data_IF_706975763209
#
_entry.id   IF_706975763209
#
_cell.length_a   1.000
_cell.length_b   1.000
_cell.length_c   1.000
_cell.angle_alpha   90.00
_cell.angle_beta   90.00
_cell.angle_gamma   90.00
#
_symmetry.space_group_name_H-M   'P 1'
#
loop_
_entity.id
_entity.type
_entity.pdbx_description
1 polymer ?
#
# COMPACT_ATOMS: atom_id res chain seq x y z
N UNK A 1 25.36 28.57 -25.76
CA UNK A 1 24.34 27.98 -26.21
C UNK A 1 23.51 26.94 -24.99
N UNK A 2 22.24 27.31 -24.31
CA UNK A 2 21.60 26.08 -23.72
C UNK A 2 21.52 25.43 -24.86
N UNK A 3 21.44 24.02 -25.40
CA UNK A 3 21.23 22.89 -25.66
C UNK A 3 19.41 22.54 -25.16
N UNK A 4 18.63 22.21 -26.17
CA UNK A 4 16.96 21.82 -25.45
C UNK A 4 17.09 20.39 -26.36
N UNK A 5 16.88 19.28 -26.00
CA UNK A 5 16.39 18.14 -26.92
C UNK A 5 14.67 17.50 -26.27
N UNK A 6 14.37 16.98 -27.25
CA UNK A 6 13.31 16.51 -27.00
C UNK A 6 13.17 15.43 -26.20
N UNK A 7 11.36 15.09 -25.61
CA UNK A 7 11.42 13.90 -24.40
C UNK A 7 11.14 13.14 -25.44
N UNK A 8 12.22 11.80 -25.01
CA UNK A 8 12.21 10.76 -25.84
C UNK A 8 12.52 9.54 -24.41
N UNK A 9 12.32 8.37 -25.19
CA UNK A 9 12.81 7.10 -24.26
C UNK A 9 14.23 7.33 -24.33
N UNK A 10 15.25 7.26 -25.61
CA UNK A 10 16.27 7.23 -25.81
C UNK A 10 17.18 8.60 -25.10
N UNK A 11 16.52 9.24 -25.02
CA UNK A 11 17.25 10.75 -24.37
C UNK A 11 16.59 10.54 -22.47
N UNK A 12 15.90 9.92 -21.74
CA UNK A 12 15.06 9.58 -20.48
C UNK A 12 16.60 8.65 -20.11
N UNK A 13 17.24 7.60 -20.86
CA UNK A 13 18.21 6.78 -20.53
C UNK A 13 19.50 7.81 -19.68
N UNK A 14 19.99 8.66 -20.23
CA UNK A 14 20.83 9.63 -20.31
C UNK A 14 20.47 10.95 -19.29
N UNK A 15 19.21 10.93 -18.57
CA UNK A 15 18.65 11.90 -17.86
C UNK A 15 19.61 11.64 -16.61
N UNK A 16 20.21 12.98 -16.00
CA UNK A 16 21.32 13.07 -14.76
C UNK A 16 20.55 12.08 -13.78
N UNK A 17 18.51 12.38 -13.29
CA UNK A 17 18.65 11.92 -12.42
C UNK A 17 19.21 10.49 -12.14
N UNK A 18 19.09 9.20 -12.89
CA UNK A 18 19.65 8.17 -13.27
C UNK A 18 21.50 7.90 -13.16
N UNK A 19 21.87 8.98 -13.11
CA UNK A 19 23.24 9.31 -12.71
C UNK A 19 23.64 8.81 -11.42
N UNK A 20 24.24 7.40 -10.55
CA UNK A 20 24.55 7.78 -9.45
C UNK A 20 25.72 8.84 -9.00
N UNK A 21 25.45 9.05 -7.89
CA UNK A 21 26.28 10.61 -7.03
C UNK A 21 27.79 9.57 -7.18
N UNK A 22 28.59 10.86 -7.69
CA UNK A 22 29.86 10.79 -7.68
C UNK A 22 30.54 10.59 -6.71
N UNK A 23 30.45 9.40 -5.47
CA UNK A 23 31.08 9.28 -4.46
C UNK A 23 32.30 9.83 -4.49
N UNK A 24 32.30 10.83 -3.13
CA UNK A 24 33.23 11.40 -2.65
C UNK A 24 34.12 9.94 -1.92
N UNK A 25 35.09 9.03 -2.42
CA UNK A 25 36.47 8.42 -2.07
C UNK A 25 36.40 7.20 -2.55
N UNK A 26 36.55 7.01 -4.02
CA UNK A 26 37.86 5.67 -4.10
C UNK A 26 37.53 5.25 -5.75
N UNK A 27 38.78 5.72 -6.31
CA UNK A 27 39.17 5.84 -7.60
C UNK A 27 38.51 4.50 -8.35
N UNK A 28 38.39 4.62 -9.92
CA UNK A 28 37.86 3.59 -10.23
C UNK A 28 38.94 2.88 -11.09
N UNK A 29 38.79 1.37 -10.37
CA UNK A 29 39.23 0.03 -10.89
C UNK A 29 38.06 -0.23 -11.58
N UNK A 30 38.30 -0.25 -13.21
CA UNK A 30 37.47 -1.12 -14.27
C UNK A 30 37.71 -2.28 -13.84
N UNK A 31 36.60 -2.94 -13.15
CA UNK A 31 35.39 -3.82 -13.07
C UNK A 31 34.06 -3.43 -13.07
N UNK A 32 33.56 -4.08 -13.86
CA UNK A 32 31.83 -3.94 -13.70
C UNK A 32 31.75 -5.55 -12.68
N UNK A 33 31.61 -4.42 -11.07
CA UNK A 33 31.66 -4.82 -9.81
C UNK A 33 29.56 -4.86 -10.22
N UNK A 34 29.49 -6.35 -10.78
CA UNK A 34 28.28 -6.73 -10.75
C UNK A 34 27.41 -6.29 -9.30
N UNK A 35 26.18 -5.56 -9.32
CA UNK A 35 25.64 -5.03 -8.01
C UNK A 35 25.46 -5.98 -6.94
N UNK A 36 26.09 -5.65 -6.52
CA UNK A 36 25.92 -5.62 -4.69
C UNK A 36 26.49 -7.62 -4.76
N UNK A 37 27.25 -7.94 -4.46
CA UNK A 37 27.88 -9.14 -4.10
C UNK A 37 26.69 -9.52 -2.82
N UNK A 38 25.52 -10.76 -2.97
CA UNK A 38 24.61 -10.80 -1.83
C UNK A 38 25.44 -11.45 -0.70
N UNK A 39 25.44 -10.90 0.26
CA UNK A 39 25.83 -11.03 1.57
C UNK A 39 25.23 -12.51 1.63
N UNK A 40 25.91 -13.68 2.31
CA UNK A 40 24.47 -14.85 3.05
C UNK A 40 23.44 -14.65 3.56
N UNK A 41 23.56 -13.57 4.22
CA UNK A 41 22.42 -13.00 5.39
C UNK A 41 21.49 -12.29 4.17
N UNK A 42 21.19 -11.66 2.76
CA UNK A 42 20.14 -11.57 2.12
C UNK A 42 19.06 -11.58 2.63
N UNK A 43 18.00 -11.49 2.83
CA UNK A 43 16.40 -12.43 3.06
C UNK A 43 15.78 -12.75 1.62
N UNK A 44 15.43 -14.11 1.21
CA UNK A 44 15.09 -14.35 -0.13
C UNK A 44 14.17 -13.67 -0.76
N UNK A 45 14.09 -13.44 -1.56
CA UNK A 45 13.04 -12.35 -2.75
C UNK A 45 12.91 -11.17 -1.78
N UNK A 46 14.25 -10.10 -2.05
CA UNK A 46 14.25 -8.82 -1.86
C UNK A 46 13.65 -8.49 -3.02
N UNK A 47 12.32 -7.63 -3.03
CA UNK A 47 12.04 -6.34 -4.86
C UNK A 47 12.40 -5.45 -4.39
N UNK A 48 12.95 -5.00 -5.31
CA UNK A 48 13.46 -3.60 -5.76
C UNK A 48 13.11 -2.94 -6.91
N UNK A 49 11.65 -1.99 -5.86
CA UNK A 49 10.98 -1.05 -6.24
C UNK A 49 11.61 0.03 -6.03
N UNK A 50 12.48 0.49 -6.60
CA UNK A 50 13.08 2.18 -6.79
C UNK A 50 12.90 3.05 -7.67
N UNK A 51 11.43 3.60 -8.40
CA UNK A 51 11.07 3.86 -9.30
C UNK A 51 9.36 4.13 -8.72
N UNK A 52 9.02 5.71 -9.24
CA UNK A 52 7.39 5.55 -8.84
C UNK A 52 7.28 6.77 -9.77
N UNK A 53 5.53 6.71 -10.53
CA UNK A 53 5.46 8.14 -11.12
C UNK A 53 4.17 8.37 -9.60
N UNK A 54 4.42 9.89 -9.74
CA UNK A 54 3.75 10.69 -9.42
C UNK A 54 3.05 11.69 -10.09
N UNK A 55 1.85 11.53 -10.78
CA UNK A 55 1.51 12.14 -12.19
C UNK A 55 2.00 12.50 -13.29
N UNK A 56 2.97 13.86 -13.13
CA UNK A 56 3.74 13.92 -13.93
C UNK A 56 5.70 13.73 -13.67
N UNK A 57 5.51 13.40 -12.38
CA UNK A 57 7.10 13.43 -11.46
C UNK A 57 7.16 12.08 -11.34
N UNK A 58 8.55 12.08 -12.29
CA UNK A 58 9.25 10.38 -11.53
C UNK A 58 10.34 11.08 -10.61
N UNK A 59 9.92 9.80 -9.51
CA UNK A 59 10.72 9.80 -8.44
C UNK A 59 11.72 8.44 -8.77
N UNK A 60 12.50 8.42 -8.23
CA UNK A 60 13.53 7.81 -8.18
C UNK A 60 14.73 7.35 -7.24
N UNK A 61 15.04 5.96 -6.44
CA UNK A 61 15.87 6.08 -4.75
C UNK A 61 17.33 5.51 -5.79
N UNK A 62 18.15 5.91 -5.58
CA UNK A 62 19.55 5.66 -5.52
C UNK A 62 20.52 5.80 -4.50
N UNK A 63 20.44 4.45 -3.99
CA UNK A 63 21.01 3.98 -2.54
C UNK A 63 20.26 4.87 -1.47
N UNK A 64 20.70 5.79 -0.80
CA UNK A 64 19.86 6.62 0.09
C UNK A 64 19.49 7.92 -0.30
N UNK A 65 19.37 8.31 -1.00
CA UNK A 65 19.06 9.09 -1.91
C UNK A 65 17.78 9.30 -2.50
N UNK A 66 16.29 10.26 -2.39
CA UNK A 66 15.64 10.23 -3.01
C UNK A 66 15.33 11.18 -4.36
N UNK A 67 15.21 11.22 -5.67
CA UNK A 67 15.57 11.98 -6.34
C UNK A 67 14.36 11.96 -6.83
N UNK A 68 13.79 13.83 -7.96
CA UNK A 68 12.36 13.90 -8.44
C UNK A 68 12.56 14.70 -9.35
N UNK A 69 12.74 14.58 -10.34
CA UNK A 69 12.18 15.46 -11.88
C UNK A 69 10.59 15.10 -12.67
N UNK A 70 10.41 16.51 -13.25
CA UNK A 70 9.36 16.51 -13.76
C UNK A 70 9.36 16.34 -15.30
N UNK A 71 8.75 15.19 -15.33
CA UNK A 71 8.81 14.52 -17.30
C UNK A 71 8.11 15.85 -17.86
N UNK A 72 7.14 16.54 -17.43
CA UNK A 72 6.67 17.57 -18.71
C UNK A 72 7.33 19.11 -18.46
N UNK A 73 8.61 19.06 -18.91
CA UNK A 73 8.98 20.33 -18.91
C UNK A 73 8.16 21.54 -19.43
N UNK A 74 8.02 22.55 -19.49
CA UNK A 74 7.01 23.49 -19.75
C UNK A 74 7.28 23.61 -21.62
N UNK A 75 8.10 23.26 -21.53
CA UNK A 75 8.48 23.56 -23.76
C UNK A 75 8.54 22.11 -23.88
N UNK A 76 8.28 20.89 -23.54
CA UNK A 76 8.77 19.67 -24.43
C UNK A 76 9.66 19.60 -24.44
N UNK A 77 11.04 20.20 -24.06
CA UNK A 77 12.38 19.85 -24.02
C UNK A 77 13.23 19.54 -22.55
N UNK A 78 14.11 19.12 -22.59
CA UNK A 78 14.96 19.24 -21.72
C UNK A 78 16.47 20.55 -22.06
N UNK A 79 16.87 20.79 -21.19
CA UNK A 79 18.03 21.32 -21.48
C UNK A 79 19.08 20.36 -20.72
N UNK A 80 20.33 20.41 -21.74
CA UNK A 80 21.63 20.09 -21.73
C UNK A 80 22.61 21.14 -20.88
N UNK A 81 23.16 20.72 -19.85
CA UNK A 81 23.65 21.77 -18.94
C UNK A 81 25.00 20.32 -18.69
N UNK A 82 26.29 21.04 -18.74
CA UNK A 82 27.78 19.89 -18.06
C UNK A 82 27.50 18.53 -18.53
N UNK A 83 27.24 18.14 -20.16
CA UNK A 83 26.82 17.32 -20.74
C UNK A 83 25.55 16.35 -20.17
N UNK A 84 25.14 17.00 -19.21
CA UNK A 84 23.94 15.71 -18.29
C UNK A 84 22.59 16.51 -19.57
N UNK A 85 21.95 15.44 -19.16
CA UNK A 85 20.25 15.50 -19.82
C UNK A 85 19.14 16.00 -18.88
N UNK A 86 18.46 17.21 -18.55
CA UNK A 86 17.83 17.07 -17.56
C UNK A 86 18.41 17.35 -16.22
N UNK A 87 17.11 18.36 -15.61
CA UNK A 87 17.42 17.99 -13.71
C UNK A 87 16.81 17.99 -13.13
N UNK A 88 17.40 17.52 -11.60
CA UNK A 88 16.35 17.04 -10.83
C UNK A 88 16.63 17.13 -10.04
N UNK A 89 16.54 16.86 -8.36
CA UNK A 89 15.90 17.61 -7.28
C UNK A 89 16.23 16.35 -6.22
N UNK A 90 17.30 16.83 -4.90
CA UNK A 90 17.33 15.81 -4.04
C UNK A 90 16.31 15.49 -2.87
N UNK A 91 15.45 14.68 -2.52
CA UNK A 91 14.51 15.39 -1.30
C UNK A 91 15.25 14.69 0.02
N UNK A 92 15.57 15.91 0.65
CA UNK A 92 16.29 15.31 1.39
C UNK A 92 15.79 15.42 2.78
N UNK A 93 15.94 14.77 4.21
CA UNK A 93 15.85 13.88 5.02
C UNK A 93 16.66 14.01 6.25
N UNK A 94 16.94 14.17 7.38
CA UNK A 94 17.36 13.68 8.18
C UNK A 94 17.28 12.19 8.64
N UNK A 95 15.93 11.66 8.39
CA UNK A 95 15.71 10.28 8.57
C UNK A 95 16.23 9.50 7.70
N UNK A 96 16.58 9.72 6.02
CA UNK A 96 16.98 8.69 5.21
C UNK A 96 18.47 8.54 5.65
N UNK A 97 18.99 7.65 6.06
CA UNK A 97 20.13 7.17 6.60
C UNK A 97 20.41 5.33 6.24
N UNK A 98 19.56 5.25 5.37
CA UNK A 98 20.07 3.39 5.34
C UNK A 98 19.87 3.60 3.62
N UNK A 99 20.57 1.92 3.24
CA UNK A 99 20.00 2.07 1.66
C UNK A 99 18.11 1.25 1.57
N UNK A 100 18.38 2.35 0.54
CA UNK A 100 16.69 2.37 0.03
C UNK A 100 16.68 1.10 -0.97
N UNK A 101 15.27 0.21 -0.67
CA UNK A 101 15.16 -0.86 -1.64
C UNK A 101 13.74 -1.03 -2.32
N UNK A 102 12.93 -0.17 -1.65
CA UNK A 102 11.89 -0.15 -2.24
C UNK A 102 10.89 1.06 -1.82
N UNK A 103 10.04 2.05 -2.51
CA UNK A 103 9.17 3.28 -2.31
C UNK A 103 7.97 2.90 -3.39
N UNK A 104 7.44 3.74 -2.53
CA UNK A 104 5.79 3.30 -2.83
C UNK A 104 5.34 5.17 -2.59
N UNK A 105 4.98 5.56 -3.43
CA UNK A 105 3.53 6.43 -3.55
C UNK A 105 2.32 6.63 -2.87
N UNK A 106 1.44 7.53 -1.54
CA UNK A 106 0.25 7.14 -0.93
C UNK A 106 -0.51 7.32 -2.53
N UNK A 107 -1.84 6.58 -2.35
CA UNK A 107 -3.14 7.07 -3.46
C UNK A 107 -3.62 8.62 -3.53
N UNK A 108 -2.70 9.23 -2.75
CA UNK A 108 -3.45 10.75 -2.82
C UNK A 108 -2.20 11.39 -3.43
N UNK A 109 -1.10 11.03 -3.83
CA UNK A 109 0.33 11.34 -4.13
C UNK A 109 0.98 12.39 -3.08
N UNK A 110 0.69 12.25 -2.03
CA UNK A 110 0.99 13.37 -0.72
C UNK A 110 2.22 13.10 0.16
N UNK A 111 1.85 11.98 0.35
CA UNK A 111 3.25 10.81 0.70
C UNK A 111 4.10 9.93 0.23
N UNK A 112 5.35 9.48 0.29
CA UNK A 112 6.18 8.66 -0.17
C UNK A 112 6.43 7.58 1.32
N UNK A 113 5.96 6.03 1.14
CA UNK A 113 7.31 5.06 1.58
C UNK A 113 8.72 5.11 1.15
N UNK A 114 9.44 5.39 2.32
CA UNK A 114 10.75 4.75 1.67
C UNK A 114 10.96 3.81 2.46
N UNK A 115 11.71 2.75 1.70
CA UNK A 115 11.67 1.52 2.66
C UNK A 115 13.01 0.91 2.60
N UNK A 116 13.96 0.53 3.40
CA UNK A 116 15.36 -0.47 3.64
C UNK A 116 14.76 -1.96 3.88
N UNK A 117 15.84 -2.55 4.15
CA UNK A 117 15.57 -3.52 4.82
C UNK A 117 14.94 -3.92 5.76
N UNK A 118 15.27 -2.87 7.10
CA UNK A 118 14.72 -2.86 8.24
C UNK A 118 14.08 -2.08 8.83
N UNK A 119 14.08 -0.43 7.72
CA UNK A 119 13.64 0.46 8.21
C UNK A 119 12.48 1.61 7.34
N UNK A 120 11.80 2.19 8.38
CA UNK A 120 10.70 2.88 7.23
C UNK A 120 11.03 4.12 7.88
N UNK A 121 10.59 4.60 6.42
CA UNK A 121 10.40 6.53 6.47
C UNK A 121 9.18 7.06 5.45
N UNK A 122 8.44 7.67 5.73
CA UNK A 122 7.50 8.03 5.54
C UNK A 122 7.65 9.82 4.38
N UNK A 123 8.06 10.27 3.87
CA UNK A 123 7.89 11.62 3.26
C UNK A 123 6.95 12.31 2.91
N UNK A 124 6.94 13.36 3.17
CA UNK A 124 5.98 14.50 2.70
C UNK A 124 5.89 14.88 1.89
N UNK A 125 5.44 14.67 0.76
CA UNK A 125 5.92 14.71 -0.83
C UNK A 125 5.45 16.60 -1.15
N UNK A 126 6.23 17.51 -1.76
CA UNK A 126 6.16 18.97 -2.22
C UNK A 126 4.63 19.05 -2.96
N UNK A 127 4.54 19.77 -2.78
CA UNK A 127 2.80 19.80 -3.90
C UNK A 127 2.96 20.14 -5.31
N UNK A 128 2.56 19.63 -6.04
CA UNK A 128 3.20 19.57 -7.15
C UNK A 128 2.96 21.01 -8.42
N UNK A 129 2.20 21.86 -7.67
CA UNK A 129 1.97 23.61 -8.25
C UNK A 129 3.82 23.97 -8.00
N UNK A 130 4.71 23.29 -7.47
CA UNK A 130 5.97 23.95 -6.90
C UNK A 130 7.10 23.64 -8.21
N UNK A 131 6.22 22.40 -8.80
CA UNK A 131 7.43 22.06 -9.81
C UNK A 131 7.61 23.05 -11.03
N UNK A 132 7.22 24.31 -11.54
CA UNK A 132 6.96 24.94 -12.22
C UNK A 132 7.65 25.72 -12.06
N UNK A 133 8.70 26.66 -11.16
CA UNK A 133 9.76 27.46 -10.99
C UNK A 133 10.80 27.09 -9.63
N UNK A 134 10.99 25.89 -10.36
CA UNK A 134 12.17 25.63 -8.99
C UNK A 134 13.82 25.59 -9.48
N UNK A 135 14.94 26.72 -9.66
CA UNK A 135 16.26 26.54 -9.17
C UNK A 135 16.92 24.45 -9.25
N UNK A 136 17.71 24.50 -9.98
CA UNK A 136 18.58 23.06 -9.45
C UNK A 136 18.68 22.73 -7.95
N UNK A 137 18.75 21.73 -7.54
CA UNK A 137 19.28 21.21 -6.13
C UNK A 137 18.38 20.58 -5.29
N UNK A 138 18.35 20.70 -4.23
CA UNK A 138 18.37 19.89 -2.85
C UNK A 138 16.79 20.67 -2.04
N UNK A 139 15.64 19.66 -1.92
CA UNK A 139 14.73 20.26 -1.45
C UNK A 139 14.11 19.82 0.00
N UNK A 140 14.32 20.28 1.28
CA UNK A 140 14.19 19.48 2.39
C UNK A 140 12.63 19.34 2.07
N UNK A 141 12.37 18.11 2.55
CA UNK A 141 10.71 16.88 2.81
C UNK A 141 10.76 17.10 4.47
N UNK A 142 9.10 17.28 4.99
CA UNK A 142 9.53 16.75 6.31
C UNK A 142 9.39 15.39 6.50
N UNK A 143 9.54 14.40 6.97
CA UNK A 143 9.94 12.92 7.63
C UNK A 143 9.20 12.34 8.76
N UNK A 144 8.67 11.13 8.39
CA UNK A 144 7.98 10.42 9.35
C UNK A 144 8.86 9.23 9.74
N UNK A 145 9.22 8.76 11.17
CA UNK A 145 9.66 7.58 10.97
C UNK A 145 8.50 6.61 11.19
N UNK A 146 8.31 5.36 10.80
CA UNK A 146 7.36 4.44 11.37
C UNK A 146 7.67 3.50 12.33
N UNK A 147 7.21 3.76 13.51
CA UNK A 147 7.84 2.28 14.52
C UNK A 147 9.12 1.76 14.75
N UNK A 148 10.19 3.05 15.07
CA UNK A 148 11.66 2.87 15.54
C UNK A 148 11.84 1.61 16.12
N UNK A 149 11.06 1.24 16.93
CA UNK A 149 11.30 -0.14 17.83
C UNK A 149 11.04 -1.30 16.63
N UNK A 150 9.96 -1.60 16.11
CA UNK A 150 9.64 -2.70 15.39
C UNK A 150 10.58 -2.59 13.87
N UNK A 151 10.70 -1.86 13.62
CA UNK A 151 11.56 -1.18 12.30
C UNK A 151 12.86 -0.09 12.12
N UNK A 152 13.61 -1.06 13.51
CA UNK A 152 15.00 -0.12 13.66
C UNK A 152 15.83 -1.15 12.86
N UNK A 153 16.70 -0.35 12.63
CA UNK A 153 17.79 -1.11 12.18
C UNK A 153 18.67 -2.71 12.84
N UNK A 154 18.14 -2.43 14.33
CA UNK A 154 18.39 -3.77 14.69
C UNK A 154 17.46 -5.18 14.70
N UNK A 155 16.80 -4.54 14.32
CA UNK A 155 15.16 -5.37 13.88
C UNK A 155 15.51 -6.76 12.73
N UNK A 156 15.13 -8.04 13.71
CA UNK A 156 15.51 -8.98 13.13
C UNK A 156 14.47 -9.73 12.12
N UNK A 157 13.54 -8.58 11.93
CA UNK A 157 12.38 -9.29 10.61
C UNK A 157 12.92 -8.42 9.49
N UNK A 158 12.74 -8.70 8.40
CA UNK A 158 13.10 -7.59 7.35
C UNK A 158 11.92 -7.71 6.83
N UNK A 159 11.84 -6.32 5.84
CA UNK A 159 10.78 -5.94 5.44
C UNK A 159 10.48 -6.40 3.65
N UNK A 160 9.72 -7.34 3.73
CA UNK A 160 9.51 -7.73 2.18
C UNK A 160 8.60 -7.16 1.17
N UNK A 161 7.59 -6.02 1.96
CA UNK A 161 6.69 -5.94 0.86
C UNK A 161 6.17 -4.79 1.61
N UNK A 162 5.92 -3.13 1.17
CA UNK A 162 4.90 -2.33 1.97
C UNK A 162 3.72 -1.90 0.42
N UNK A 163 2.61 -2.06 1.11
CA UNK A 163 1.45 -1.28 0.24
C UNK A 163 0.59 0.12 1.00
N UNK A 164 -0.04 1.05 0.59
CA UNK A 164 -0.59 1.67 1.39
C UNK A 164 -2.48 0.96 0.58
N UNK A 165 -3.02 0.89 2.02
CA UNK A 165 -4.64 0.54 1.84
C UNK A 165 -5.67 1.54 1.05
N UNK A 166 -6.27 0.97 0.07
CA UNK A 166 -7.22 1.35 -1.26
C UNK A 166 -7.74 2.47 -0.44
N UNK A 167 -8.35 2.36 0.34
CA UNK A 167 -9.37 2.78 1.16
C UNK A 167 -9.06 3.23 2.68
N UNK A 168 -7.47 3.58 2.89
CA UNK A 168 -7.49 4.18 4.24
C UNK A 168 -7.62 5.75 3.62
N UNK A 169 -8.13 5.89 5.13
CA UNK A 169 -8.25 7.71 5.23
C UNK A 169 -7.27 8.64 4.84
N UNK A 170 -7.50 9.21 3.69
CA UNK A 170 -6.90 10.35 3.07
C UNK A 170 -5.87 9.56 1.96
N UNK A 171 -5.84 8.26 1.94
CA UNK A 171 -4.71 7.37 1.40
C UNK A 171 -3.70 7.15 2.46
N UNK A 172 -4.02 7.09 3.59
CA UNK A 172 -2.72 7.12 4.52
C UNK A 172 -2.61 6.01 5.27
N UNK A 173 -2.92 4.98 5.27
CA UNK A 173 -2.97 3.34 5.31
C UNK A 173 -2.30 3.04 4.71
N UNK A 174 -0.48 2.21 5.60
CA UNK A 174 0.30 1.56 5.29
C UNK A 174 0.25 0.66 5.75
N UNK A 175 0.79 -0.62 5.06
CA UNK A 175 0.77 -2.08 4.99
C UNK A 175 1.85 -2.40 4.92
N UNK A 176 2.46 -2.93 6.14
CA UNK A 176 3.95 -3.79 6.13
C UNK A 176 3.75 -5.25 6.34
N UNK A 177 4.30 -5.91 5.40
CA UNK A 177 5.00 -7.44 5.49
C UNK A 177 6.53 -7.37 5.58
N UNK A 178 6.31 -8.46 6.81
CA UNK A 178 7.38 -8.70 6.26
C UNK A 178 7.99 -10.06 6.82
N UNK A 179 9.41 -10.51 6.30
CA UNK A 179 9.97 -11.90 5.81
C UNK A 179 8.96 -12.95 6.68
N UNK A 180 9.55 -12.83 7.83
CA UNK A 180 8.97 -13.89 9.04
C UNK A 180 7.18 -14.56 8.99
N UNK A 181 6.28 -13.43 8.08
CA UNK A 181 4.87 -14.19 8.00
C UNK A 181 4.49 -13.56 9.28
N UNK A 182 4.82 -13.53 10.61
CA UNK A 182 4.72 -13.73 11.72
C UNK A 182 3.27 -12.89 12.19
N UNK A 183 2.12 -13.29 12.62
CA UNK A 183 1.23 -13.44 13.53
C UNK A 183 1.02 -14.06 14.47
N UNK A 184 2.25 -13.75 15.70
CA UNK A 184 2.22 -14.56 16.35
C UNK A 184 1.68 -15.75 17.00
N UNK A 185 1.92 -16.97 16.47
CA UNK A 185 1.53 -18.28 18.13
C UNK A 185 3.02 -19.56 18.01
N UNK A 186 3.72 -19.15 18.71
CA UNK A 186 4.93 -20.11 18.93
C UNK A 186 4.34 -21.72 19.47
N UNK A 187 4.89 -22.55 18.45
CA UNK A 187 5.24 -24.40 19.00
C UNK A 187 5.98 -24.91 18.25
N UNK A 188 7.35 -25.51 18.98
CA UNK A 188 8.41 -25.90 18.22
C UNK A 188 7.74 -27.81 18.56
N UNK A 189 7.79 -28.45 17.09
CA UNK A 189 8.54 -29.73 17.46
C UNK A 189 8.54 -30.39 15.98
N UNK A 190 9.14 -30.52 15.20
CA UNK A 190 9.33 -31.66 13.83
C UNK A 190 7.72 -31.88 13.36
N UNK A 191 7.65 -30.76 12.62
CA UNK A 191 7.06 -31.55 11.48
C UNK A 191 7.84 -31.41 9.74
N UNK A 192 8.11 -32.00 9.18
CA UNK A 192 7.97 -31.73 7.70
C UNK A 192 7.56 -30.17 6.92
N UNK A 193 7.36 -29.16 7.59
CA UNK A 193 7.20 -27.89 6.96
C UNK A 193 8.01 -27.27 6.05
N UNK A 194 8.26 -27.20 4.53
CA UNK A 194 9.01 -26.86 3.86
C UNK A 194 9.37 -25.44 4.43
N UNK A 195 10.52 -25.05 4.45
CA UNK A 195 11.32 -24.24 4.83
C UNK A 195 10.90 -22.90 4.16
N UNK A 196 10.22 -23.19 3.29
CA UNK A 196 9.92 -21.80 2.39
C UNK A 196 8.45 -21.25 2.76
N UNK A 197 7.62 -22.39 3.56
CA UNK A 197 5.93 -22.10 3.88
C UNK A 197 6.35 -21.43 4.92
N UNK A 198 7.69 -20.51 5.68
CA UNK A 198 7.68 -20.18 6.83
C UNK A 198 7.81 -18.17 6.30
N UNK A 199 8.20 -18.12 5.03
CA UNK A 199 8.73 -16.67 4.75
C UNK A 199 7.89 -16.40 3.87
N UNK A 200 6.92 -14.96 4.16
CA UNK A 200 6.15 -14.68 3.12
C UNK A 200 6.80 -13.32 2.17
N UNK A 201 6.64 -13.56 1.13
CA UNK A 201 7.10 -12.79 -0.35
C UNK A 201 6.16 -12.11 -1.13
N UNK A 202 4.61 -11.71 -0.89
CA UNK A 202 4.26 -10.88 -1.76
C UNK A 202 2.89 -10.89 -0.88
N UNK A 203 2.15 -9.88 -1.13
CA UNK A 203 0.48 -9.34 -0.43
C UNK A 203 0.21 -8.43 -1.75
N UNK A 204 -1.19 -8.77 -1.99
CA UNK A 204 -1.91 -7.98 -2.94
C UNK A 204 -3.17 -7.68 -2.00
N UNK A 205 -4.28 -6.77 -2.39
CA UNK A 205 -5.31 -6.68 -2.34
C UNK A 205 -6.53 -7.21 -3.36
N UNK A 206 -7.20 -7.42 -3.18
CA UNK A 206 -8.58 -7.70 -4.09
C UNK A 206 -8.41 -6.70 -4.80
N UNK A 207 -8.62 -6.71 -6.38
CA UNK A 207 -9.02 -5.54 -6.94
C UNK A 207 -10.37 -5.17 -7.52
N UNK A 208 -11.07 -6.30 -7.09
CA UNK A 208 -12.49 -6.10 -7.93
C UNK A 208 -13.24 -5.31 -6.65
N UNK A 209 -14.39 -4.26 -6.88
CA UNK A 209 -14.96 -3.67 -6.71
C UNK A 209 -16.39 -4.17 -6.06
N UNK A 210 -16.71 -5.48 -5.89
CA UNK A 210 -17.51 -6.21 -5.98
C UNK A 210 -17.46 -7.03 -4.18
N UNK A 211 -18.59 -7.43 -3.80
CA UNK A 211 -18.47 -8.13 -2.33
C UNK A 211 -17.20 -8.21 -2.22
N UNK A 212 -16.85 -9.14 -1.09
CA UNK A 212 -15.94 -8.77 -0.36
C UNK A 212 -14.23 -8.70 -0.85
N UNK A 213 -14.19 -9.06 -1.99
CA UNK A 213 -12.79 -8.76 -2.60
C UNK A 213 -11.49 -7.28 -2.29
N UNK A 214 -12.12 -6.20 -2.33
CA UNK A 214 -11.30 -4.96 -1.91
C UNK A 214 -11.06 -5.21 -0.32
N UNK A 215 -11.55 -6.25 0.43
CA UNK A 215 -11.56 -6.37 1.80
C UNK A 215 -10.84 -7.26 1.87
N UNK A 216 -10.22 -8.28 1.14
CA UNK A 216 -9.66 -9.37 1.12
C UNK A 216 -7.86 -9.11 0.98
N UNK A 217 -6.86 -9.64 1.54
CA UNK A 217 -5.63 -9.62 1.40
C UNK A 217 -4.83 -10.68 1.35
N UNK A 218 -4.40 -11.06 0.00
CA UNK A 218 -3.81 -12.27 -0.04
C UNK A 218 -2.63 -12.14 -0.22
N UNK A 219 -1.72 -13.25 0.47
CA UNK A 219 -0.46 -13.46 0.62
C UNK A 219 0.00 -14.36 0.46
N UNK A 220 0.87 -14.79 -0.16
CA UNK A 220 1.86 -15.30 -0.92
C UNK A 220 3.05 -15.79 -0.16
N UNK A 221 3.36 -16.95 -0.30
CA UNK A 221 4.19 -17.79 0.66
C UNK A 221 5.70 -17.98 -0.33
N UNK A 222 6.91 -18.09 -0.04
CA UNK A 222 7.57 -18.26 -0.71
C UNK A 222 7.96 -19.92 -1.52
N UNK A 223 6.53 -20.63 -0.82
CA UNK A 223 6.33 -21.94 -1.39
C UNK A 223 5.39 -22.12 -2.68
N UNK A 224 4.56 -20.88 -2.64
CA UNK A 224 3.93 -20.57 -3.46
C UNK A 224 2.47 -20.69 -3.48
N UNK A 225 1.99 -21.05 -1.59
CA UNK A 225 1.35 -20.83 -0.87
C UNK A 225 0.68 -19.54 -0.99
N UNK A 226 -1.04 -19.29 -1.55
CA UNK A 226 -1.36 -18.20 -1.43
C UNK A 226 -2.85 -18.55 -0.04
N UNK A 227 -2.57 -17.81 1.33
CA UNK A 227 -3.54 -17.50 1.88
C UNK A 227 -3.89 -16.53 1.71
N UNK A 228 -5.23 -16.31 2.34
CA UNK A 228 -6.24 -14.76 2.20
C UNK A 228 -6.93 -14.24 3.56
N UNK A 229 -6.87 -13.53 3.58
CA UNK A 229 -7.03 -12.46 4.81
C UNK A 229 -8.13 -11.54 4.74
N UNK A 230 -9.06 -11.79 5.62
CA UNK A 230 -10.35 -10.63 5.49
C UNK A 230 -11.84 -11.19 5.80
N UNK A 231 -12.65 -10.29 6.38
CA UNK A 231 -12.31 -8.54 5.30
C UNK A 231 -11.61 -7.91 7.11
N UNK A 232 -10.80 -7.58 5.81
CA UNK A 232 -9.98 -6.01 6.87
C UNK A 232 -10.46 -4.87 6.36
N UNK A 233 -10.04 -4.07 7.54
CA UNK A 233 -10.21 -2.65 7.21
C UNK A 233 -9.90 -2.32 8.07
N UNK A 234 -8.85 -0.83 7.70
CA UNK A 234 -7.67 0.36 8.86
C UNK A 234 -8.73 0.29 9.52
N UNK A 235 -8.31 1.16 10.84
CA UNK A 235 -8.90 1.91 11.47
C UNK A 235 -9.95 2.82 11.41
N UNK A 236 -9.68 3.74 10.26
CA UNK A 236 -9.80 4.86 9.79
C UNK A 236 -9.76 4.93 8.16
N UNK A 237 -11.01 4.13 7.79
CA UNK A 237 -11.61 3.81 6.34
C UNK A 237 -12.42 5.23 5.59
N UNK A 238 -11.95 5.38 4.75
CA UNK A 238 -12.91 6.09 3.60
C UNK A 238 -13.29 4.94 2.59
N UNK A 239 -14.64 5.05 2.42
CA UNK A 239 -15.20 3.71 1.34
C UNK A 239 -16.74 4.66 0.58
N UNK A 240 -16.86 4.13 -0.91
CA UNK A 240 -17.65 4.83 -1.39
C UNK A 240 -19.13 4.20 -0.41
N UNK A 241 -19.76 5.02 -0.76
CA UNK A 241 -21.71 4.87 0.15
C UNK A 241 -22.28 3.96 -0.64
N UNK A 242 -21.67 4.20 -2.10
CA UNK A 242 -22.75 3.01 -3.06
C UNK A 242 -22.23 1.56 -2.73
N UNK A 243 -21.00 1.56 -2.72
CA UNK A 243 -20.44 0.01 -2.45
C UNK A 243 -20.78 -0.88 -0.94
N UNK A 244 -21.16 0.43 0.25
CA UNK A 244 -21.83 -0.05 0.96
C UNK A 244 -22.60 -0.67 0.96
N UNK A 245 -23.76 -0.19 0.32
CA UNK A 245 -24.94 -0.94 -0.50
C UNK A 245 -25.53 -1.91 -1.11
N UNK A 246 -24.31 -1.83 -2.03
CA UNK A 246 -24.08 -3.08 -3.22
C UNK A 246 -23.61 -4.42 -2.15
N UNK A 247 -22.45 -4.17 -0.90
CA UNK A 247 -21.91 -5.31 -0.32
C UNK A 247 -23.61 -6.09 0.96
N UNK A 248 -24.31 -4.82 1.02
CA UNK A 248 -25.45 -5.45 1.94
C UNK A 248 -25.97 -6.21 0.92
N UNK A 249 -26.81 -5.97 -0.78
CA UNK A 249 -27.25 -6.23 -0.78
C UNK A 249 -26.74 -7.98 -1.72
N UNK A 250 -25.41 -8.02 -1.94
CA UNK A 250 -25.17 -9.12 -2.04
C UNK A 250 -24.96 -9.93 -0.99
N UNK A 251 -24.39 -9.82 0.09
CA UNK A 251 -24.87 -10.45 1.49
C UNK A 251 -25.96 -10.83 1.71
N UNK A 252 -26.88 -10.08 1.63
CA UNK A 252 -28.41 -10.58 1.63
C UNK A 252 -28.96 -11.64 0.68
N UNK A 253 -28.66 -11.38 -0.68
CA UNK A 253 -29.00 -12.40 -1.54
C UNK A 253 -28.04 -13.81 -1.12
N UNK A 254 -27.04 -13.93 -0.69
CA UNK A 254 -25.67 -14.72 -0.46
C UNK A 254 -26.22 -15.81 0.82
N UNK A 255 -27.11 -14.71 2.18
CA UNK A 255 -27.39 -15.36 2.97
C UNK A 255 -28.56 -16.40 2.67
N UNK A 256 -29.46 -15.73 2.53
CA UNK A 256 -30.91 -16.34 1.34
C UNK A 256 -30.87 -17.78 0.89
N UNK A 257 -29.90 -17.37 -0.34
CA UNK A 257 -29.26 -18.83 -1.24
C UNK A 257 -28.35 -19.56 -0.29
N UNK A 258 -27.80 -19.74 0.56
CA UNK A 258 -27.21 -20.80 1.66
C UNK A 258 -28.61 -20.49 3.06
N UNK A 259 -29.36 -20.22 3.45
CA UNK A 259 -30.35 -20.48 4.35
C UNK A 259 -31.52 -21.64 3.47
N UNK A 260 -31.37 -20.75 2.22
CA UNK A 260 -32.72 -22.36 1.67
C UNK A 260 -31.10 -24.11 1.53
N UNK A 261 -30.28 -23.78 0.71
CA UNK A 261 -29.94 -24.76 0.55
C UNK A 261 -29.36 -25.92 1.89
N UNK A 262 -29.30 -24.93 2.70
CA UNK A 262 -29.09 -25.74 4.12
C UNK A 262 -30.89 -26.22 4.80
N UNK A 263 -31.90 -25.74 4.31
CA UNK A 263 -33.10 -26.24 4.21
C UNK A 263 -33.17 -27.44 3.72
N UNK A 264 -32.73 -27.78 2.53
CA UNK A 264 -32.85 -28.63 1.87
C UNK A 264 -31.98 -29.99 1.78
N UNK A 265 -30.83 -29.89 2.32
CA UNK A 265 -29.99 -31.42 2.27
C UNK A 265 -29.62 -31.83 3.97
N UNK A 266 -30.47 -32.64 4.50
CA UNK A 266 -31.05 -33.46 6.16
C UNK A 266 -29.81 -33.02 6.83
N UNK A 267 -28.67 -32.25 7.24
CA UNK A 267 -28.59 -32.16 8.33
C UNK A 267 -26.59 -31.76 8.10
N UNK A 268 -26.10 -32.74 6.97
CA UNK A 268 -24.77 -32.03 6.46
C UNK A 268 -24.34 -30.35 6.12
N UNK A 269 -24.81 -29.57 6.09
CA UNK A 269 -25.26 -28.66 4.97
C UNK A 269 -24.74 -26.55 5.88
N UNK A 270 -24.51 -27.56 7.33
CA UNK A 270 -24.42 -26.27 8.11
C UNK A 270 -23.22 -25.51 8.40
N UNK A 271 -22.08 -25.48 7.63
CA UNK A 271 -20.97 -25.43 7.62
C UNK A 271 -20.53 -24.27 7.14
N UNK A 272 -21.14 -23.70 6.03
CA UNK A 272 -21.29 -22.57 5.59
C UNK A 272 -21.92 -21.73 6.08
N UNK A 273 -23.36 -21.61 6.64
CA UNK A 273 -24.25 -20.97 7.58
C UNK A 273 -23.98 -20.49 8.45
N UNK A 274 -23.13 -20.73 8.96
CA UNK A 274 -22.25 -19.78 10.59
C UNK A 274 -22.00 -18.49 10.44
N UNK A 275 -20.52 -19.02 9.41
CA UNK A 275 -19.65 -18.22 8.44
C UNK A 275 -20.92 -16.91 8.11
N UNK A 276 -21.22 -17.36 6.71
CA UNK A 276 -22.54 -16.77 6.10
C UNK A 276 -23.26 -15.64 7.41
N UNK A 277 -23.84 -15.84 8.66
CA UNK A 277 -24.65 -15.00 9.04
C UNK A 277 -23.15 -14.07 9.85
N UNK A 278 -22.52 -14.28 10.60
CA UNK A 278 -21.43 -13.63 11.14
C UNK A 278 -20.47 -12.27 9.98
N UNK A 279 -20.56 -13.09 8.99
CA UNK A 279 -20.39 -11.81 7.76
C UNK A 279 -21.83 -10.87 7.81
N UNK A 280 -22.95 -11.27 7.22
CA UNK A 280 -24.40 -10.81 7.38
C UNK A 280 -24.10 -9.36 8.35
N UNK A 281 -23.84 -10.17 9.69
CA UNK A 281 -23.57 -9.08 10.83
C UNK A 281 -22.91 -8.42 10.84
N UNK A 282 -21.22 -8.54 10.17
CA UNK A 282 -20.17 -7.84 10.25
C UNK A 282 -21.23 -6.45 9.09
N UNK A 283 -21.34 -6.67 7.83
CA UNK A 283 -21.85 -5.88 6.94
C UNK A 283 -22.98 -4.53 7.96
N UNK A 284 -23.56 -5.41 8.56
CA UNK A 284 -25.26 -4.40 9.21
C UNK A 284 -24.35 -3.78 10.06
N UNK A 285 -23.69 -4.28 10.87
CA UNK A 285 -22.36 -2.97 11.66
C UNK A 285 -22.22 -1.25 10.94
N UNK A 286 -21.21 -1.75 9.40
CA UNK A 286 -20.84 -1.35 8.68
C UNK A 286 -21.81 -0.25 8.42
N UNK A 287 -22.95 -0.65 7.91
CA UNK A 287 -24.34 0.00 7.27
C UNK A 287 -25.12 1.03 8.37
N UNK A 288 -25.10 0.64 9.39
CA UNK A 288 -25.36 1.22 10.71
C UNK A 288 -24.75 2.56 11.02
N UNK A 289 -23.38 2.44 10.74
CA UNK A 289 -22.05 3.59 11.18
C UNK A 289 -22.35 4.02 10.05
N UNK A 290 -22.96 4.45 8.40
CA UNK A 290 -23.47 4.95 7.49
C UNK A 290 -24.57 5.62 7.83
N UNK A 291 -25.80 4.90 8.48
CA UNK A 291 -26.68 5.68 8.57
C UNK A 291 -26.44 6.91 9.83
N UNK A 292 -25.79 6.96 11.00
CA UNK A 292 -25.42 7.43 11.74
C UNK A 292 -24.84 8.79 11.18
N UNK A 293 -23.73 8.39 10.45
CA UNK A 293 -22.90 9.33 9.74
C UNK A 293 -23.60 10.33 9.16
N UNK A 294 -24.85 10.06 8.22
CA UNK A 294 -25.60 10.57 7.58
C UNK A 294 -26.74 11.26 8.25
N UNK A 295 -27.14 10.96 9.23
CA UNK A 295 -28.28 11.44 10.26
C UNK A 295 -27.20 12.89 11.52
N UNK A 296 -25.87 12.83 11.14
CA UNK A 296 -25.05 13.72 12.06
C UNK A 296 -24.88 14.74 11.33
N UNK A 297 -24.69 14.53 9.60
CA UNK A 297 -24.66 15.42 8.55
C UNK A 297 -25.68 15.97 8.75
N UNK A 298 -26.58 15.80 8.78
CA UNK A 298 -28.08 16.20 8.02
C UNK A 298 -28.59 17.39 9.41
N UNK A 299 -28.26 16.84 10.37
CA UNK A 299 -28.73 17.95 11.66
C UNK A 299 -27.37 18.94 11.68
N UNK A 300 -26.03 19.01 11.09
CA UNK A 300 -25.51 20.10 11.25
C UNK A 300 -25.61 21.03 10.35
N UNK A 301 -26.21 20.48 8.89
CA UNK A 301 -26.61 21.73 7.97
C UNK A 301 -28.09 22.00 8.54
N UNK A 302 -28.87 21.91 9.68
CA UNK A 302 -29.98 22.26 9.72
C UNK A 302 -29.29 23.69 10.69
N UNK A 303 -29.00 23.15 11.83
CA UNK A 303 -28.24 24.23 12.52
C UNK A 303 -27.58 25.21 12.09
N UNK A 304 -26.25 24.99 10.99
CA UNK A 304 -25.82 26.44 10.31
C UNK A 304 -26.61 26.74 9.64
N UNK A 305 -27.53 26.39 8.36
CA UNK A 305 -28.36 27.35 7.99
C UNK A 305 -29.40 27.77 8.76
N UNK A 306 -29.84 27.91 9.82
CA UNK A 306 -30.58 28.21 10.85
C UNK A 306 -29.87 29.87 11.33
N UNK A 307 -29.10 29.74 10.83
CA UNK A 307 -28.36 31.57 11.85
C UNK A 307 -28.64 32.45 11.03
N UNK A 308 -30.19 33.34 10.81
CA UNK A 308 -30.67 33.84 10.48
C UNK A 308 -30.03 35.64 10.79
N UNK A 309 -28.80 36.33 10.22
CA UNK A 309 -28.19 37.97 10.41
C UNK A 309 -29.60 38.67 11.04
N UNK A 310 -29.20 38.44 12.96
CA UNK A 310 -29.30 39.63 13.37
C UNK A 310 -27.89 40.31 13.90
N UNK A 311 -28.79 41.51 13.11
CA UNK A 311 -27.74 42.38 13.37
C UNK A 311 -27.86 42.92 15.38
N UNK A 312 -26.72 42.81 15.83
CA UNK A 312 -26.51 43.59 17.04
C UNK A 312 -24.97 44.29 17.20
N UNK A 313 -25.12 45.67 17.99
CA UNK A 313 -23.93 46.26 18.17
C UNK A 313 -22.71 45.97 18.63
N UNK A 314 -21.26 46.70 18.23
CA UNK A 314 -20.36 47.23 19.04
C UNK A 314 -20.09 47.42 20.26
N UNK A 315 -19.68 46.56 21.84
CA UNK A 315 -19.00 46.24 22.64
C UNK A 315 -17.61 46.59 22.59
N UNK A 316 -17.19 47.68 23.54
CA UNK A 316 -15.69 48.08 23.38
C UNK A 316 -15.45 47.58 24.71
N UNK A 317 -14.29 46.68 24.83
CA UNK A 317 -13.31 46.56 26.13
C UNK A 317 -11.61 45.64 25.90
N UNK A 318 -11.10 46.16 25.76
CA UNK A 318 -9.82 46.77 26.72
C UNK A 318 -9.40 45.01 27.11
N UNK A 319 -7.48 45.26 26.55
CA UNK A 319 -6.66 45.03 27.17
C UNK A 319 -6.40 44.40 28.22
N UNK A 320 -6.13 42.92 28.37
CA UNK A 320 -4.93 42.47 29.29
C UNK A 320 -3.72 41.26 28.56
N UNK A 321 -2.87 41.68 29.43
CA UNK A 321 -1.57 40.92 28.60
C UNK A 321 -0.72 40.06 29.94
N UNK A 322 -0.23 39.10 28.70
CA UNK A 322 0.97 38.34 29.27
C UNK A 322 1.23 37.40 30.29
N UNK A 323 1.13 36.00 29.88
CA UNK A 323 2.19 35.27 30.72
C UNK A 323 2.40 34.19 29.07
N UNK A 324 4.11 34.13 28.86
CA UNK A 324 4.61 33.12 28.04
C UNK A 324 5.25 32.20 28.54
N UNK A 325 4.47 30.85 28.72
CA UNK A 325 4.92 29.80 28.83
C UNK A 325 5.56 28.82 27.94
N UNK A 326 7.05 28.68 27.52
CA UNK A 326 7.34 27.89 26.31
C UNK A 326 7.31 26.25 26.61
N UNK A 327 6.39 25.41 26.18
CA UNK A 327 6.36 24.00 26.00
C UNK A 327 5.97 24.32 24.57
N UNK A 328 7.19 23.32 24.04
CA UNK A 328 7.19 23.53 22.71
C UNK A 328 6.54 21.85 22.43
N UNK A 329 5.16 21.78 22.62
CA UNK A 329 4.04 20.69 22.29
C UNK A 329 4.02 21.00 20.60
N UNK A 330 4.48 20.11 19.35
CA UNK A 330 3.98 20.34 18.10
C UNK A 330 2.46 19.90 18.10
N UNK A 331 1.93 20.94 18.14
CA UNK A 331 0.58 20.82 17.69
C UNK A 331 0.78 20.97 16.17
N UNK A 332 1.11 19.52 15.37
CA UNK A 332 0.75 19.73 13.87
C UNK A 332 -0.38 20.31 13.19
N UNK A 333 -0.42 21.27 12.86
CA UNK A 333 -1.84 22.07 12.52
C UNK A 333 -2.72 20.80 11.79
N UNK A 334 -3.85 21.50 12.52
CA UNK A 334 -5.02 20.08 12.28
C UNK A 334 -5.72 20.92 11.36
N UNK A 335 -4.80 20.46 9.94
CA UNK A 335 -5.41 21.33 8.58
C UNK A 335 -6.82 19.66 8.23
N UNK A 336 -7.66 20.91 8.48
CA UNK A 336 -8.94 19.75 8.69
C UNK A 336 -9.12 18.88 9.02
N UNK A 337 -10.26 18.75 9.79
CA UNK A 337 -11.49 17.74 10.41
C UNK A 337 -11.77 17.69 8.91
N UNK A 338 -11.23 16.63 7.51
CA UNK A 338 -11.17 16.72 6.34
C UNK A 338 -13.18 16.26 6.05
N UNK A 339 -13.57 17.19 5.66
CA UNK A 339 -14.81 15.79 5.13
C UNK A 339 -14.52 15.33 4.21
N UNK A 340 -15.34 13.86 4.42
CA UNK A 340 -15.02 12.79 3.08
C UNK A 340 -15.29 13.61 2.26
N UNK A 341 -14.60 12.85 1.31
CA UNK A 341 -14.72 13.07 -0.23
C UNK A 341 -16.56 12.38 -0.79
N UNK A 342 -16.99 13.42 -1.59
CA UNK A 342 -18.28 13.45 -2.00
C UNK A 342 -18.55 12.01 -2.50
N UNK A 343 -19.08 11.19 -2.24
CA UNK A 343 -19.70 9.75 -1.85
C UNK A 343 -19.19 8.88 -0.98
N UNK A 344 -18.32 9.31 -0.52
CA UNK A 344 -17.65 8.74 0.47
C UNK A 344 -17.88 8.48 1.74
N UNK A 345 -17.86 7.69 2.83
CA UNK A 345 -18.55 7.62 3.60
C UNK A 345 -17.18 7.43 5.35
N UNK A 346 -17.11 7.76 6.42
CA UNK A 346 -15.85 7.44 7.53
C UNK A 346 -16.55 6.01 8.42
N UNK A 347 -16.03 4.92 8.00
CA UNK A 347 -16.16 3.92 9.09
C UNK A 347 -14.62 3.26 9.34
N UNK A 348 -14.97 2.46 10.67
CA UNK A 348 -14.27 1.51 11.54
C UNK A 348 -14.68 0.06 11.52
N UNK A 349 -13.25 -0.39 11.84
CA UNK A 349 -13.51 -2.20 11.68
C UNK A 349 -14.86 -2.01 13.20
N UNK A 350 -15.70 -3.27 12.43
CA UNK A 350 -16.93 -3.03 13.52
C UNK A 350 -16.96 -4.08 14.67
N UNK A 351 -15.26 -4.34 15.11
CA UNK A 351 -14.86 -5.04 16.49
C UNK A 351 -13.91 -3.67 16.93
N UNK A 352 -13.65 -2.44 16.77
CA UNK A 352 -13.06 -1.51 17.26
C UNK A 352 -14.08 -0.30 17.27
N UNK A 353 -13.93 0.49 18.25
CA UNK A 353 -14.49 2.01 18.39
C UNK A 353 -13.49 3.07 17.48
N UNK A 354 -14.06 3.62 16.92
CA UNK A 354 -13.78 5.28 16.49
C UNK A 354 -12.12 5.80 16.99
N UNK A 355 -12.09 5.11 18.20
CA UNK A 355 -10.60 5.44 19.15
C UNK A 355 -9.09 4.05 18.58
N UNK A 356 -10.45 3.06 18.19
CA UNK A 356 -9.65 2.50 18.02
C UNK A 356 -9.29 1.07 19.10
N UNK A 357 -10.30 1.44 20.73
CA UNK A 357 -10.12 0.68 21.28
C UNK A 357 -11.48 -0.72 20.80
N UNK A 358 -11.21 -1.56 21.16
CA UNK A 358 -12.17 -2.59 21.27
C UNK A 358 -13.87 -2.51 21.85
N UNK A 359 -14.52 -2.37 20.91
CA UNK A 359 -16.01 -2.89 20.58
C UNK A 359 -16.48 -3.37 21.80
N UNK A 360 -17.77 -3.00 22.40
CA UNK A 360 -18.46 -3.81 22.76
C UNK A 360 -18.72 -4.89 22.24
N UNK A 361 -18.94 -6.30 22.35
CA UNK A 361 -19.57 -7.15 21.79
C UNK A 361 -18.42 -8.52 21.98
N UNK A 362 -18.53 -9.88 21.39
CA UNK A 362 -17.82 -10.70 21.32
C UNK A 362 -17.54 -11.08 19.83
N UNK A 363 -15.84 -10.27 19.44
CA UNK A 363 -15.18 -10.27 18.76
C UNK A 363 -14.50 -11.60 18.32
N UNK A 364 -14.25 -11.95 17.15
CA UNK A 364 -13.52 -13.10 16.76
C UNK A 364 -12.02 -12.85 15.81
N UNK A 365 -10.96 -13.24 16.18
CA UNK A 365 -9.74 -13.09 15.72
C UNK A 365 -9.98 -13.30 13.80
N UNK A 366 -9.29 -12.73 13.06
CA UNK A 366 -9.69 -12.71 11.72
C UNK A 366 -8.78 -14.41 11.88
N UNK A 367 -9.39 -15.13 10.60
CA UNK A 367 -8.87 -16.32 10.17
C UNK A 367 -8.23 -16.27 9.23
N UNK A 368 -6.91 -16.51 9.24
CA UNK A 368 -5.76 -17.03 8.00
C UNK A 368 -6.78 -18.13 6.97
N UNK A 369 -7.01 -18.40 5.78
CA UNK A 369 -8.22 -18.77 5.27
C UNK A 369 -6.67 -19.70 4.34
N UNK A 370 -6.66 -20.80 3.46
CA UNK A 370 -6.13 -20.93 2.90
C UNK A 370 -4.87 -22.76 3.44
N UNK A 371 -3.97 -22.87 2.71
CA UNK A 371 -3.64 -22.47 1.45
C UNK A 371 -4.67 -23.02 0.57
N UNK A 372 -4.57 -21.49 -0.62
CA UNK A 372 -5.73 -21.87 -1.73
C UNK A 372 -5.86 -23.11 -2.27
N UNK A 373 -6.31 -23.64 -2.65
CA UNK A 373 -5.84 -25.03 -3.62
C UNK A 373 -6.22 -24.75 -5.41
N UNK A 374 -5.42 -24.91 -5.95
CA UNK A 374 -5.32 -24.63 -7.35
C UNK A 374 -5.91 -26.56 -8.18
N UNK A 375 -7.04 -25.96 -8.96
CA UNK A 375 -7.67 -26.73 -9.98
C UNK A 375 -7.63 -26.74 -11.27
N UNK A 376 -6.77 -27.20 -12.62
CA UNK A 376 -5.73 -27.88 -12.08
C UNK A 376 -4.86 -27.63 -11.00
N UNK A 377 -3.91 -28.31 -9.96
CA UNK A 377 -2.25 -27.96 -9.61
C UNK A 377 -1.61 -27.54 -10.62
N UNK A 378 -0.76 -26.72 -10.14
CA UNK A 378 0.40 -26.32 -11.49
C UNK A 378 1.05 -27.76 -11.62
N UNK A 379 1.65 -27.72 -12.99
CA UNK A 379 2.27 -29.12 -13.56
C UNK A 379 3.87 -28.85 -13.32
N UNK A 380 4.29 -27.58 -13.52
CA UNK A 380 5.71 -27.67 -13.95
C UNK A 380 6.32 -26.68 -12.51
N UNK A 381 5.54 -26.58 -11.22
CA UNK A 381 6.66 -26.11 -10.00
C UNK A 381 6.35 -27.39 -9.33
N UNK A 382 7.45 -27.80 -9.62
CA UNK A 382 8.45 -29.02 -8.65
C UNK A 382 8.46 -30.01 -9.56
N UNK A 383 8.56 -30.57 -11.31
CA UNK A 383 8.42 -31.76 -11.74
C UNK A 383 9.60 -31.66 -12.76
N UNK A 384 10.48 -30.74 -12.24
CA UNK A 384 11.96 -30.29 -12.62
C UNK A 384 13.29 -31.53 -12.27
N UNK A 385 12.96 -32.18 -13.51
CA UNK A 385 13.89 -33.46 -13.33
C UNK A 385 15.19 -33.48 -12.13
N UNK A 386 14.83 -34.72 -11.34
CA UNK A 386 15.20 -34.78 -10.04
C UNK A 386 16.65 -34.93 -9.86
N UNK A 387 17.57 -34.31 -11.00
CA UNK A 387 18.80 -34.11 -11.58
C UNK A 387 19.22 -32.61 -11.50
N UNK A 388 18.23 -31.59 -11.64
CA UNK A 388 18.28 -30.36 -10.97
C UNK A 388 17.86 -29.79 -9.68
N UNK A 389 19.18 -30.14 -8.57
CA UNK A 389 18.24 -29.64 -7.39
C UNK A 389 18.45 -27.99 -7.36
N UNK A 390 17.08 -27.30 -8.42
CA UNK A 390 16.96 -25.84 -8.21
C UNK A 390 15.65 -25.73 -7.60
N UNK A 391 15.84 -25.20 -6.23
CA UNK A 391 14.83 -24.41 -5.59
C UNK A 391 14.04 -23.85 -6.09
N UNK A 392 12.83 -23.83 -6.40
CA UNK A 392 12.05 -22.76 -6.87
C UNK A 392 11.31 -22.22 -5.94
N UNK A 393 11.13 -20.86 -5.88
CA UNK A 393 10.64 -20.14 -5.23
C UNK A 393 9.82 -18.93 -5.24
N UNK A 394 8.18 -18.95 -4.80
CA UNK A 394 7.62 -17.98 -5.11
C UNK A 394 7.95 -16.52 -4.79
N UNK A 395 7.60 -15.36 -5.79
CA UNK A 395 8.58 -14.27 -5.29
C UNK A 395 7.68 -13.17 -5.61
N UNK A 396 6.52 -13.29 -6.54
CA UNK A 396 5.61 -11.74 -6.31
C UNK A 396 4.30 -12.58 -6.77
N UNK A 397 3.20 -11.70 -6.29
CA UNK A 397 1.80 -11.76 -6.39
C UNK A 397 1.19 -10.56 -7.16
N UNK A 398 0.50 -11.14 -7.94
CA UNK A 398 -0.33 -9.68 -9.12
C UNK A 398 -1.43 -10.32 -8.55
N UNK A 399 -2.61 -9.58 -8.67
CA UNK A 399 -3.90 -9.79 -8.80
C UNK A 399 -4.94 -8.56 -9.90
N UNK A 400 -5.12 -8.99 -10.70
CA UNK A 400 -6.19 -7.95 -11.41
C UNK A 400 -7.05 -8.17 -12.16
N UNK A 401 -8.39 -7.98 -12.42
CA UNK A 401 -10.16 -7.94 -13.05
C UNK A 401 -9.74 -7.68 -14.15
N UNK A 402 -9.95 -9.02 -14.98
CA UNK A 402 -9.80 -9.19 -16.46
C UNK A 402 -11.60 -9.29 -17.21
N UNK A 403 -11.70 -7.53 -18.30
CA UNK A 403 -12.93 -8.40 -18.46
C UNK A 403 -14.17 -7.30 -18.23
N UNK A 404 -14.11 -6.19 -16.94
CA UNK A 404 -14.84 -4.71 -17.11
C UNK A 404 -14.54 -4.26 -17.53
N UNK A 405 -15.12 -4.13 -19.48
CA UNK A 405 -15.66 -2.84 -19.84
C UNK A 405 -16.56 -2.70 -19.53
N UNK A 406 -16.78 -1.18 -19.46
CA UNK A 406 -17.23 0.22 -19.07
C UNK A 406 -17.67 0.86 -20.43
N UNK A 407 -18.16 0.06 -21.57
CA UNK A 407 -18.29 0.34 -22.97
C UNK A 407 -19.69 0.24 -22.82
N UNK A 408 -20.36 1.68 -22.51
CA UNK A 408 -21.58 2.20 -22.74
C UNK A 408 -21.69 2.34 -24.16
N UNK A 409 -21.94 0.84 -24.66
CA UNK A 409 -22.29 1.04 -26.18
C UNK A 409 -23.37 -0.14 -26.33
N UNK A 410 -24.10 -0.50 -26.73
CA UNK A 410 -25.45 -1.58 -26.95
C UNK A 410 -25.22 -2.73 -26.76
N UNK A 411 -26.29 -3.16 -25.90
CA UNK A 411 -26.42 -4.76 -25.93
C UNK A 411 -26.33 -5.70 -25.89
N UNK A 412 -24.66 -5.87 -25.64
CA UNK A 412 -23.94 -7.49 -25.48
C UNK A 412 -23.68 -7.72 -24.03
N UNK A 413 -24.43 -9.01 -24.28
CA UNK A 413 -24.04 -9.94 -22.60
C UNK A 413 -22.75 -8.98 -21.85
N UNK A 414 -22.90 -8.19 -20.74
CA UNK A 414 -22.08 -8.43 -19.47
C UNK A 414 -21.14 -9.58 -19.48
N UNK A 415 -20.18 -9.64 -19.59
CA UNK A 415 -19.09 -10.59 -19.22
C UNK A 415 -18.95 -10.46 -17.89
N UNK A 416 -18.93 -11.07 -17.07
CA UNK A 416 -18.94 -10.95 -15.86
C UNK A 416 -17.13 -11.33 -15.81
N UNK A 417 -16.50 -10.02 -14.92
CA UNK A 417 -15.37 -9.41 -15.09
C UNK A 417 -14.45 -10.72 -14.31
N UNK A 418 -13.45 -11.68 -14.86
CA UNK A 418 -12.72 -12.20 -14.13
C UNK A 418 -11.72 -11.92 -13.01
N UNK A 419 -11.69 -12.61 -12.14
CA UNK A 419 -10.38 -12.00 -11.41
C UNK A 419 -8.75 -13.10 -11.49
N UNK A 420 -7.66 -12.65 -12.10
CA UNK A 420 -6.80 -13.59 -12.26
C UNK A 420 -5.76 -12.87 -11.43
N UNK A 421 -5.14 -14.23 -10.93
CA UNK A 421 -4.04 -14.17 -9.70
C UNK A 421 -2.82 -14.57 -10.89
N UNK A 422 -1.76 -14.18 -10.78
CA UNK A 422 -0.11 -14.35 -11.47
C UNK A 422 0.56 -14.47 -10.27
N UNK A 423 1.54 -15.49 -10.29
CA UNK A 423 2.29 -15.69 -9.22
C UNK A 423 3.64 -15.57 -10.07
N UNK A 424 4.74 -15.07 -9.88
CA UNK A 424 5.98 -14.93 -10.27
C UNK A 424 6.89 -15.90 -9.84
N UNK A 425 7.89 -16.76 -10.11
CA UNK A 425 8.54 -17.66 -9.73
C UNK A 425 9.97 -17.57 -9.95
N UNK A 426 10.99 -17.40 -9.23
CA UNK A 426 12.52 -17.30 -9.20
C UNK A 426 13.39 -18.88 -9.25
N UNK A 427 14.33 -19.33 -9.75
CA UNK A 427 14.78 -20.41 -9.26
C UNK A 427 16.30 -19.51 -8.71
N UNK A 428 16.15 -20.18 -7.57
CA UNK A 428 17.37 -19.83 -6.45
C UNK A 428 18.55 -20.72 -7.26
N UNK A 429 19.55 -19.86 -8.02
CA UNK A 429 20.53 -19.56 -8.78
C UNK A 429 21.77 -20.27 -7.92
N UNK A 430 21.93 -21.50 -7.53
CA UNK A 430 23.48 -21.58 -6.65
C UNK A 430 24.21 -21.00 -7.68
N UNK A 431 25.08 -20.13 -7.91
CA UNK A 431 26.42 -19.27 -8.30
C UNK A 431 26.85 -20.89 -9.11
N UNK A 432 27.19 -21.40 -10.26
CA UNK A 432 28.05 -22.20 -10.21
C UNK A 432 29.52 -22.15 -9.35
N UNK A 433 29.67 -22.94 -8.95
CA UNK A 433 31.24 -22.89 -8.54
C UNK A 433 32.17 -23.07 -9.25
N UNK A 434 32.62 -21.90 -9.93
CA UNK A 434 33.55 -22.13 -10.87
C UNK A 434 34.98 -22.90 -10.73
N UNK A 435 34.77 -23.99 -11.05
CA UNK A 435 36.36 -24.76 -10.71
C UNK A 435 37.10 -24.28 -10.98
N UNK A 436 38.27 -23.84 -10.04
CA UNK A 436 39.42 -23.11 -10.33
C UNK A 436 40.25 -23.78 -11.27
#
# INVERSE_FOLDING_TARGET
MSHTIPLSFATLKSHSIFIPPISTSSPPEDEWELLDRSSADEPMSQKHNRMVMRDKDLIVAMDSEVRMTNLHASDGCWKVEDGLVGSYRTLKSSHLTFAIHHIVVNPAGRLLAVVGHHQIVVLVLPKPTYSGKLEDGQVEVESILIDDFLFSRSSDDAITQVQWHPWGENGNSLWVLTASGKLRRSVPKFTAVDPLSRYASSFAFGPSMIGFSPLMVYCLLASGDIHVLGPILPLRTEMPAQYLRELKTFMDIRLATVQNQARDVFGAGTSGLGKTILQAEWVDQLVKQVRQTEEMQSKKQVEEGGVTTQHTPMGVSISGKLTKSYSSSVEVGSSSLGLPRNGFVRIHPPHLTESGGPAPGVHRALLRQGPVVFSPGPQDVGNVDEDLDEEQMATDLLIMQVGADNTEAGGSKKTEGQTVIAIAWSVLGILPHHLQ
#
